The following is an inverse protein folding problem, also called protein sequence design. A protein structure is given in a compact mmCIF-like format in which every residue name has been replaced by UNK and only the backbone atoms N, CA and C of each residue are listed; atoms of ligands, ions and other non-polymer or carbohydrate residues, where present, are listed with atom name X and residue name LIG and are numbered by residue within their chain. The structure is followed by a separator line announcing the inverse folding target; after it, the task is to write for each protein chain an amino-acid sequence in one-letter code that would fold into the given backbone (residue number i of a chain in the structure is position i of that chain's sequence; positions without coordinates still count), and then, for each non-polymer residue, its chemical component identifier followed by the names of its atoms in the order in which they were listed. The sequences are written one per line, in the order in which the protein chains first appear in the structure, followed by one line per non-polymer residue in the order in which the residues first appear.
data_IF_085067709233
#
_entry.id   IF_085067709233
#
_cell.length_a   1.000
_cell.length_b   1.000
_cell.length_c   1.000
_cell.angle_alpha   90.00
_cell.angle_beta   90.00
_cell.angle_gamma   90.00
#
_symmetry.space_group_name_H-M   'P 1'
#
loop_
_entity.id
_entity.type
_entity.pdbx_description
1 polymer ?
#
# COMPACT_ATOMS: atom_id res chain seq x y z
N UNK A 1 2.52 28.54 2.76
CA UNK A 1 1.61 27.23 3.30
C UNK A 1 0.56 27.54 2.87
N UNK A 2 -0.20 28.78 2.44
CA UNK A 2 -1.64 28.54 1.47
C UNK A 2 -1.61 28.10 -0.07
N UNK A 3 -0.51 28.04 -0.51
CA UNK A 3 -0.05 27.43 -1.92
C UNK A 3 0.37 25.73 -1.67
N UNK A 4 0.27 25.01 -0.93
CA UNK A 4 0.59 23.73 -0.65
C UNK A 4 -0.34 23.38 -0.17
N UNK A 5 -1.14 23.98 0.21
CA UNK A 5 -2.48 23.31 0.76
C UNK A 5 -3.76 23.19 -0.57
N UNK A 6 -3.59 24.39 -1.49
CA UNK A 6 -4.45 24.42 -2.39
C UNK A 6 -3.65 23.49 -4.11
N UNK A 7 -2.64 22.92 -3.55
CA UNK A 7 -1.86 22.04 -4.32
C UNK A 7 -2.09 20.49 -3.84
N UNK A 8 -2.68 20.71 -2.79
CA UNK A 8 -3.31 19.06 -2.14
C UNK A 8 -4.36 19.10 -2.27
N UNK A 9 -5.32 19.96 -1.98
CA UNK A 9 -6.84 20.12 -2.49
C UNK A 9 -7.08 19.77 -3.93
N UNK A 10 -6.29 20.23 -4.60
CA UNK A 10 -6.54 19.51 -5.96
C UNK A 10 -5.58 18.45 -6.53
N UNK A 11 -4.85 18.01 -5.63
CA UNK A 11 -4.30 16.27 -5.83
C UNK A 11 -5.05 15.19 -5.23
N UNK A 12 -5.78 15.72 -3.94
CA UNK A 12 -6.90 14.37 -3.47
C UNK A 12 -8.14 14.86 -4.49
N UNK A 13 -8.57 16.18 -5.07
CA UNK A 13 -9.79 16.01 -6.55
C UNK A 13 -9.34 15.17 -7.26
N UNK A 14 -7.78 15.27 -7.98
CA UNK A 14 -7.73 14.58 -8.77
C UNK A 14 -7.47 13.49 -8.21
N UNK A 15 -7.07 12.75 -7.19
CA UNK A 15 -7.25 11.73 -6.67
C UNK A 15 -8.40 10.59 -6.74
N UNK A 16 -9.42 11.81 -6.49
CA UNK A 16 -11.07 11.41 -6.61
C UNK A 16 -11.74 11.19 -7.68
N UNK A 17 -11.02 12.39 -8.74
CA UNK A 17 -11.33 12.17 -10.20
C UNK A 17 -10.62 10.76 -10.67
N UNK A 18 -9.63 10.40 -10.68
CA UNK A 18 -8.54 9.20 -10.90
C UNK A 18 -8.95 7.80 -10.52
N UNK A 19 -10.15 7.96 -9.26
CA UNK A 19 -10.67 6.55 -9.02
C UNK A 19 -12.59 6.69 -9.38
N UNK A 20 -12.69 8.03 -10.00
CA UNK A 20 -14.08 8.23 -10.41
C UNK A 20 -13.81 7.59 -11.94
N UNK A 21 -12.80 8.04 -12.73
CA UNK A 21 -12.24 7.23 -14.00
C UNK A 21 -12.11 6.00 -14.45
N UNK A 22 -11.28 5.67 -13.22
CA UNK A 22 -10.97 4.11 -12.76
C UNK A 22 -12.09 3.28 -12.98
N UNK A 23 -13.31 3.92 -12.14
CA UNK A 23 -14.30 2.71 -11.82
C UNK A 23 -15.11 2.92 -13.36
N UNK A 24 -15.21 4.11 -14.09
CA UNK A 24 -15.77 4.64 -15.39
C UNK A 24 -15.20 3.66 -16.80
N UNK A 25 -13.59 3.08 -16.62
CA UNK A 25 -12.68 2.59 -16.90
C UNK A 25 -13.35 1.40 -16.74
N UNK A 26 -13.36 0.46 -15.14
CA UNK A 26 -13.73 -0.91 -15.31
C UNK A 26 -14.79 -0.87 -16.49
N UNK A 27 -15.48 0.06 -16.04
CA UNK A 27 -17.15 -0.08 -16.76
C UNK A 27 -16.93 0.01 -18.69
N UNK A 28 -15.77 0.08 -18.93
CA UNK A 28 -15.04 0.24 -20.18
C UNK A 28 -14.27 -0.28 -20.35
N UNK A 29 -14.09 -1.85 -20.02
CA UNK A 29 -12.86 -2.88 -20.29
C UNK A 29 -11.99 -1.98 -21.20
N UNK A 30 -10.77 -0.82 -20.42
CA UNK A 30 -9.22 -0.50 -21.00
C UNK A 30 -8.04 -0.94 -20.42
N UNK A 31 -8.13 -2.59 -20.60
CA UNK A 31 -6.79 -3.69 -20.40
C UNK A 31 -5.67 -2.34 -20.60
N UNK A 32 -5.00 -1.71 -19.72
CA UNK A 32 -3.58 -0.86 -19.93
C UNK A 32 -2.90 -2.13 -20.33
N UNK A 33 -1.60 -2.67 -20.98
CA UNK A 33 -0.59 -4.13 -21.01
C UNK A 33 0.09 -3.82 -20.51
N UNK A 34 -0.35 -3.90 -19.25
CA UNK A 34 1.27 -4.57 -18.85
C UNK A 34 1.92 -5.41 -19.02
N UNK A 35 3.16 -5.53 -19.53
CA UNK A 35 4.06 -6.51 -19.73
C UNK A 35 3.68 -8.04 -18.75
N UNK A 36 2.75 -8.68 -19.04
CA UNK A 36 2.66 -9.67 -17.87
C UNK A 36 3.74 -9.91 -17.60
N UNK A 37 4.82 -10.44 -17.96
CA UNK A 37 6.01 -11.60 -17.89
C UNK A 37 6.86 -11.35 -16.42
N UNK A 38 6.28 -9.95 -16.28
CA UNK A 38 7.25 -9.32 -15.50
C UNK A 38 6.78 -8.55 -13.78
N UNK A 39 5.40 -9.40 -14.15
CA UNK A 39 4.75 -8.50 -13.01
C UNK A 39 4.61 -9.20 -11.89
N UNK A 40 4.92 -8.34 -10.10
CA UNK A 40 5.02 -8.93 -9.10
C UNK A 40 3.54 -9.18 -8.52
N UNK A 41 3.43 -9.82 -8.11
CA UNK A 41 2.37 -9.92 -7.03
C UNK A 41 2.95 -9.53 -5.13
N UNK A 42 1.60 -8.92 -4.86
CA UNK A 42 1.95 -8.50 -3.25
C UNK A 42 2.38 -9.82 -2.42
N UNK A 43 1.69 -11.16 -2.70
CA UNK A 43 2.22 -12.33 -2.34
C UNK A 43 3.76 -12.88 -2.31
N UNK A 44 4.15 -12.46 -3.55
CA UNK A 44 5.53 -12.12 -3.64
C UNK A 44 6.79 -12.13 -2.87
N UNK A 45 5.83 -10.75 -1.74
CA UNK A 45 6.72 -10.46 -0.93
C UNK A 45 7.01 -11.19 0.42
N UNK A 46 5.74 -11.87 0.36
CA UNK A 46 6.06 -12.92 1.78
C UNK A 46 6.76 -14.23 1.33
N UNK A 47 7.79 -14.76 2.21
CA UNK A 47 8.70 -15.86 2.33
C UNK A 47 7.40 -17.10 2.37
N UNK A 48 8.11 -17.92 1.71
CA UNK A 48 6.90 -19.61 1.85
C UNK A 48 5.91 -19.57 1.24
N UNK A 49 5.22 -18.22 0.12
CA UNK A 49 4.24 -18.42 -0.62
C UNK A 49 2.68 -18.77 -0.71
N UNK A 50 3.15 -19.73 -1.00
CA UNK A 50 2.23 -21.04 -1.40
C UNK A 50 1.32 -21.90 -0.01
N UNK A 51 2.55 -21.94 1.06
CA UNK A 51 2.20 -22.48 2.28
C UNK A 51 2.18 -21.45 3.72
N UNK A 52 2.48 -20.18 3.25
CA UNK A 52 1.79 -19.08 4.30
C UNK A 52 0.72 -18.83 4.53
N UNK A 53 0.68 -18.89 5.88
CA UNK A 53 -0.87 -18.40 6.32
C UNK A 53 -0.96 -17.31 6.15
N UNK A 54 -0.35 -16.51 6.50
CA UNK A 54 -0.49 -14.96 6.28
C UNK A 54 -1.12 -14.47 4.52
N UNK A 55 -0.28 -15.17 3.53
CA UNK A 55 -0.74 -15.53 1.68
C UNK A 55 -1.88 -16.38 2.03
N UNK A 56 -2.26 -17.36 2.75
CA UNK A 56 -3.90 -18.13 2.51
C UNK A 56 -4.57 -16.91 2.91
N UNK A 57 -4.77 -16.33 3.87
CA UNK A 57 -5.05 -15.37 4.44
C UNK A 57 -6.26 -14.15 3.36
N UNK A 58 -4.94 -13.51 3.17
CA UNK A 58 -4.95 -12.40 2.33
C UNK A 58 -5.41 -12.84 1.23
N UNK A 59 -5.17 -14.19 0.17
CA UNK A 59 -5.95 -14.14 -0.61
C UNK A 59 -7.09 -15.14 -0.68
N UNK A 60 -7.75 -15.55 0.72
CA UNK A 60 -8.76 -15.95 0.71
C UNK A 60 -10.08 -14.86 1.34
N UNK A 61 -9.97 -14.07 2.39
CA UNK A 61 -10.14 -12.91 2.72
C UNK A 61 -10.11 -11.65 2.55
N UNK A 62 -9.17 -11.31 1.22
CA UNK A 62 -8.56 -9.74 0.32
C UNK A 62 -9.58 -9.81 -0.52
N UNK A 63 -10.59 -8.56 -1.34
CA UNK A 63 -11.11 -8.35 -2.62
C UNK A 63 -10.31 -8.82 -3.97
N UNK A 64 -10.45 -9.17 -4.80
CA UNK A 64 -9.57 -9.24 -5.92
C UNK A 64 -9.78 -7.39 -6.13
N UNK A 65 -10.25 -6.59 -5.99
CA UNK A 65 -10.00 -4.91 -6.54
C UNK A 65 -9.50 -4.95 -5.45
N UNK A 66 -9.18 -5.04 -3.94
CA UNK A 66 -8.16 -4.24 -3.49
C UNK A 66 -7.05 -4.92 -3.47
N UNK A 67 -6.95 -6.10 -3.92
CA UNK A 67 -5.47 -6.96 -4.30
C UNK A 67 -4.89 -6.70 -5.47
N UNK A 68 -6.01 -6.48 -6.94
CA UNK A 68 -5.93 -5.12 -7.80
C UNK A 68 -5.02 -4.08 -7.93
N UNK A 69 -5.43 -3.24 -6.62
CA UNK A 69 -4.74 -1.86 -6.60
C UNK A 69 -3.82 -2.24 -5.72
N UNK A 70 -3.59 -2.90 -4.67
CA UNK A 70 -2.03 -3.64 -4.35
C UNK A 70 -1.07 -3.73 -5.42
N UNK A 71 -1.26 -4.83 -5.84
CA UNK A 71 -0.42 -5.31 -6.80
C UNK A 71 0.22 -3.84 -8.11
N UNK A 72 -1.01 -3.05 -8.48
CA UNK A 72 -0.53 -2.30 -9.21
C UNK A 72 0.16 -1.52 -8.22
N UNK A 73 0.02 -0.59 -7.42
CA UNK A 73 1.07 0.19 -6.54
C UNK A 73 2.55 -0.57 -6.64
N UNK A 74 2.51 -1.49 -6.21
CA UNK A 74 4.03 -2.23 -6.28
C UNK A 74 4.75 -2.26 -7.47
N UNK A 75 3.73 -2.58 -8.78
CA UNK A 75 4.45 -2.48 -9.94
C UNK A 75 5.14 -1.14 -10.62
N UNK A 76 3.93 -0.27 -10.11
CA UNK A 76 4.61 1.18 -10.78
C UNK A 76 5.25 2.38 -9.83
N UNK A 77 4.72 2.18 -8.34
CA UNK A 77 5.91 3.12 -7.44
C UNK A 77 6.99 2.63 -7.09
N UNK A 78 8.45 3.70 -7.11
CA UNK A 78 9.63 3.02 -7.71
C UNK A 78 9.68 2.33 -5.89
N UNK A 79 9.40 3.50 -4.99
CA UNK A 79 9.78 3.77 -3.06
C UNK A 79 9.21 1.86 -2.76
N UNK A 80 8.13 1.80 -3.17
CA UNK A 80 7.73 0.18 -2.99
C UNK A 80 8.08 -0.85 -3.49
N UNK A 81 8.71 -0.71 -5.08
CA UNK A 81 9.33 -1.76 -5.59
C UNK A 81 10.12 -2.26 -5.05
N UNK A 82 10.75 -1.31 -4.79
CA UNK A 82 12.67 -1.09 -3.67
C UNK A 82 12.52 -1.75 -2.73
N UNK A 83 11.45 -1.40 -1.52
CA UNK A 83 11.14 -2.14 -0.40
C UNK A 83 11.26 -3.33 -0.54
N UNK A 84 10.08 -3.91 -1.65
CA UNK A 84 9.92 -5.35 -2.36
C UNK A 84 11.18 -5.92 -2.43
N UNK A 85 12.59 -5.37 -2.59
CA UNK A 85 13.51 -5.77 -2.80
C UNK A 85 14.77 -6.00 -1.64
N UNK A 86 13.76 -5.73 -0.72
CA UNK A 86 14.46 -5.44 0.74
C UNK A 86 15.11 -4.01 0.86
N UNK A 87 15.17 -3.59 0.56
CA UNK A 87 15.73 -1.80 0.47
C UNK A 87 15.01 -1.14 1.86
N UNK A 88 15.54 -0.70 2.70
CA UNK A 88 14.89 0.21 3.74
C UNK A 88 15.14 1.45 4.02
N UNK A 89 14.36 2.54 4.36
CA UNK A 89 13.92 3.50 4.96
C UNK A 89 15.67 4.61 4.68
N UNK A 90 16.34 4.00 4.78
CA UNK A 90 18.07 4.60 5.27
C UNK A 90 18.69 4.55 3.63
N UNK A 91 18.06 3.78 2.60
CA UNK A 91 18.68 3.99 1.59
C UNK A 91 17.67 4.89 0.38
N UNK A 92 16.78 5.12 1.02
CA UNK A 92 16.39 6.34 0.03
C UNK A 92 16.90 7.41 0.18
N UNK A 93 17.89 8.26 -0.27
CA UNK A 93 17.89 9.28 -0.20
C UNK A 93 16.84 10.84 -0.30
N UNK A 94 16.66 11.82 0.22
CA UNK A 94 16.59 12.69 -0.24
C UNK A 94 14.94 13.18 0.72
N UNK A 95 14.12 13.76 0.34
CA UNK A 95 12.97 13.74 1.49
C UNK A 95 11.68 12.90 0.78
N UNK A 96 10.89 12.61 1.07
CA UNK A 96 9.40 11.79 0.31
C UNK A 96 8.78 12.99 -0.42
N UNK A 97 8.70 14.47 -0.28
CA UNK A 97 8.30 15.90 -0.94
C UNK A 97 8.84 16.06 -2.12
N UNK A 98 10.04 15.47 -2.40
CA UNK A 98 10.68 15.53 -4.18
C UNK A 98 9.39 14.31 -4.82
N UNK A 99 9.17 13.77 -4.39
CA UNK A 99 8.16 12.49 -5.50
C UNK A 99 6.08 13.19 -5.52
N UNK A 100 6.32 12.29 -7.10
CA UNK A 100 4.77 13.18 -7.33
C UNK A 100 3.76 13.07 -6.11
N UNK A 101 3.22 13.89 -5.63
CA UNK A 101 1.93 13.70 -4.57
C UNK A 101 0.79 12.40 -4.95
N UNK A 102 0.72 11.83 -5.67
CA UNK A 102 0.47 10.78 -6.52
C UNK A 102 0.85 9.35 -5.77
N UNK A 103 2.47 9.46 -6.19
CA UNK A 103 3.29 8.29 -5.44
C UNK A 103 3.44 8.31 -3.60
N UNK A 104 3.07 9.55 -3.31
CA UNK A 104 3.43 9.74 -2.16
C UNK A 104 1.68 9.08 -1.19
N UNK A 105 0.97 9.30 -1.81
CA UNK A 105 -0.83 8.67 -1.97
C UNK A 105 -0.31 7.18 -1.89
N UNK A 106 0.15 6.78 -2.76
CA UNK A 106 0.23 5.30 -2.93
C UNK A 106 0.98 4.57 -1.74
N UNK A 107 2.27 5.42 -1.30
CA UNK A 107 3.16 4.96 -0.37
C UNK A 107 2.31 4.59 1.07
N UNK A 108 1.46 6.03 1.22
CA UNK A 108 0.36 5.80 2.29
C UNK A 108 -0.60 4.59 2.30
N UNK A 109 -1.06 4.44 0.83
CA UNK A 109 -2.25 3.32 1.12
C UNK A 109 -1.41 1.95 1.24
N UNK A 110 -0.07 1.79 0.58
CA UNK A 110 1.04 1.05 1.12
C UNK A 110 0.89 0.41 2.59
N UNK A 111 1.19 1.48 3.30
CA UNK A 111 1.71 1.09 4.54
C UNK A 111 0.22 1.11 5.35
N UNK A 112 -1.17 1.84 4.83
CA UNK A 112 -2.21 1.29 5.50
C UNK A 112 -2.62 -0.36 5.10
N UNK A 113 -2.47 -0.27 4.18
CA UNK A 113 -2.60 -2.59 3.56
C UNK A 113 -1.88 -2.87 4.43
N UNK A 114 -0.73 -2.59 4.14
CA UNK A 114 0.27 -3.44 5.50
C UNK A 114 -0.08 -3.67 6.69
N UNK A 115 0.22 -2.38 7.77
CA UNK A 115 0.36 -2.04 9.25
C UNK A 115 -0.99 -2.63 9.76
N UNK A 116 -1.92 -1.44 8.86
CA UNK A 116 -3.42 -1.65 9.37
C UNK A 116 -4.55 -2.78 8.93
N UNK A 117 -4.29 -3.23 7.48
CA UNK A 117 -5.90 -3.74 7.11
C UNK A 117 -5.26 -4.65 7.02
N UNK A 118 -4.33 -5.73 6.54
CA UNK A 118 -3.42 -6.69 6.53
C UNK A 118 -3.89 -7.22 8.30
N UNK A 119 -3.32 -6.39 9.02
CA UNK A 119 -3.36 -6.56 10.72
C UNK A 119 -4.95 -7.26 11.21
N UNK A 120 -5.77 -5.73 10.42
CA UNK A 120 -7.02 -5.98 10.87
C UNK A 120 -7.28 -7.60 10.82
N UNK A 121 -7.14 -7.85 9.65
CA UNK A 121 -7.87 -9.58 8.34
C UNK A 121 -6.96 -10.60 9.36
N UNK A 122 -5.75 -10.27 9.84
CA UNK A 122 -5.14 -11.80 10.89
C UNK A 122 -5.76 -11.44 11.74
N UNK A 123 -6.33 -10.59 12.91
CA UNK A 123 -6.14 -10.42 14.00
C UNK A 123 -8.26 -10.82 13.68
N UNK A 124 -8.83 -10.71 12.98
CA UNK A 124 -10.34 -11.00 12.79
C UNK A 124 -10.35 -12.43 12.61
N UNK A 125 -9.53 -13.36 12.09
CA UNK A 125 -9.80 -14.41 11.29
C UNK A 125 -8.44 -15.82 11.02
N UNK A 126 -7.47 -15.15 11.72
CA UNK A 126 -6.66 -15.76 12.19
C UNK A 126 -6.62 -16.67 13.91
N UNK A 127 -7.12 -17.17 14.23
CA UNK A 127 -7.32 -17.83 15.84
C UNK A 127 -5.58 -17.81 16.36
N UNK A 128 -4.48 -18.03 15.18
CA UNK A 128 -3.12 -17.66 15.53
C UNK A 128 -2.25 -17.19 15.06
N UNK A 129 -2.74 -15.94 15.13
CA UNK A 129 -1.86 -15.00 14.59
C UNK A 129 -0.87 -14.75 15.24
N UNK A 130 -0.31 -15.10 16.30
CA UNK A 130 1.31 -15.05 16.57
C UNK A 130 2.37 -15.91 15.81
N UNK A 131 1.72 -17.02 15.59
CA UNK A 131 2.83 -18.03 14.42
C UNK A 131 2.61 -17.33 13.55
N UNK A 132 1.85 -17.05 12.63
CA UNK A 132 1.34 -16.15 11.03
C UNK A 132 2.26 -14.76 11.32
N UNK A 133 2.33 -14.29 12.17
CA UNK A 133 3.32 -13.15 11.84
C UNK A 133 4.76 -12.85 11.92
N UNK A 134 5.03 -14.80 12.19
CA UNK A 134 7.05 -14.66 12.33
C UNK A 134 7.18 -15.06 10.82
N UNK A 135 6.41 -14.71 9.67
CA UNK A 135 6.60 -14.95 8.78
C UNK A 135 7.58 -13.40 8.35
N UNK A 136 8.50 -13.74 7.35
CA UNK A 136 9.19 -12.69 6.55
C UNK A 136 8.33 -12.11 5.45
N UNK A 137 8.37 -10.75 5.31
CA UNK A 137 8.14 -9.53 4.01
C UNK A 137 9.05 -9.18 3.69
N UNK A 138 9.69 -8.95 2.24
CA UNK A 138 10.50 -8.67 1.84
C UNK A 138 11.99 -9.08 2.55
N UNK A 139 12.19 -10.57 3.08
CA UNK A 139 13.30 -10.49 3.87
C UNK A 139 13.36 -10.27 5.32
N UNK A 140 12.55 -9.45 5.54
CA UNK A 140 12.14 -8.20 6.88
C UNK A 140 10.78 -9.32 7.67
N UNK A 141 11.36 -9.95 8.98
CA UNK A 141 9.97 -10.55 9.81
C UNK A 141 9.10 -9.48 9.81
N UNK A 142 7.63 -9.71 9.95
CA UNK A 142 6.97 -8.83 9.64
C UNK A 142 6.71 -7.41 10.42
N UNK A 143 6.77 -7.63 11.74
CA UNK A 143 6.95 -6.84 12.72
C UNK A 143 7.99 -5.61 12.51
N UNK A 144 9.06 -5.82 11.89
CA UNK A 144 10.22 -5.34 11.36
C UNK A 144 9.91 -4.40 10.27
N UNK A 145 8.95 -5.10 9.16
CA UNK A 145 8.77 -4.38 8.09
C UNK A 145 7.56 -3.37 8.50
N UNK A 146 6.55 -3.43 8.98
CA UNK A 146 5.87 -2.87 9.75
C UNK A 146 6.68 -1.49 10.65
N UNK A 147 7.68 -1.45 11.33
CA UNK A 147 8.54 -0.85 11.93
C UNK A 147 9.36 0.48 11.18
N UNK A 148 9.59 -0.36 10.17
CA UNK A 148 9.98 0.06 8.47
C UNK A 148 9.31 1.27 8.02
N UNK A 149 7.95 0.76 7.66
CA UNK A 149 6.97 1.65 6.65
C UNK A 149 6.86 2.87 7.68
N UNK A 150 6.83 2.85 9.51
CA UNK A 150 6.38 3.49 10.36
C UNK A 150 7.59 4.71 10.08
N UNK A 151 8.76 4.49 9.81
CA UNK A 151 9.75 5.66 9.20
C UNK A 151 8.95 6.31 8.32
N UNK A 152 8.38 5.76 7.03
CA UNK A 152 7.86 5.95 5.76
C UNK A 152 7.00 7.56 6.45
N UNK A 153 5.95 6.83 6.97
CA UNK A 153 4.65 7.53 7.89
C UNK A 153 5.29 8.73 8.76
N UNK A 154 6.12 8.60 9.57
CA UNK A 154 6.80 9.80 10.23
C UNK A 154 7.21 10.89 9.18
N UNK A 155 8.18 10.45 8.56
CA UNK A 155 8.28 11.78 7.88
C UNK A 155 7.14 12.73 6.69
N UNK A 156 6.27 11.57 6.07
CA UNK A 156 5.30 12.05 5.55
C UNK A 156 4.41 12.82 6.61
N UNK A 157 4.03 12.56 7.89
CA UNK A 157 3.62 12.94 8.67
C UNK A 157 3.42 14.33 8.63
N UNK A 158 5.20 14.85 9.17
CA UNK A 158 6.21 15.53 9.61
C UNK A 158 6.18 16.85 8.61
N UNK A 159 5.85 16.43 7.04
CA UNK A 159 5.67 16.91 5.88
C UNK A 159 4.37 17.02 5.81
N UNK A 160 3.34 17.28 5.83
CA UNK A 160 1.60 17.27 5.77
C UNK A 160 1.23 17.95 6.78
N UNK A 161 1.35 17.36 7.55
CA UNK A 161 0.90 18.00 8.83
C UNK A 161 -0.02 16.61 9.08
N UNK A 162 -0.24 16.65 10.63
CA UNK A 162 -1.15 15.47 11.24
C UNK A 162 -2.39 15.59 10.93
N UNK A 163 -3.24 16.32 10.10
CA UNK A 163 -4.59 16.39 9.65
C UNK A 163 -4.71 16.00 8.59
N UNK A 164 -3.87 16.13 7.39
CA UNK A 164 -4.13 15.89 5.97
C UNK A 164 -3.65 14.57 5.80
N UNK A 165 -2.67 14.01 6.58
CA UNK A 165 -1.91 12.62 7.00
C UNK A 165 -3.32 11.42 7.31
N UNK A 166 -3.75 11.99 8.47
CA UNK A 166 -4.88 11.03 8.68
C UNK A 166 -5.92 10.97 7.95
N UNK A 167 -6.70 11.79 7.03
CA UNK A 167 -7.28 12.42 6.21
C UNK A 167 -7.09 11.63 4.90
N UNK A 168 -5.66 11.17 4.64
CA UNK A 168 -5.59 10.53 3.91
C UNK A 168 -5.11 8.81 3.94
N UNK A 169 -4.66 8.56 5.28
CA UNK A 169 -4.85 7.56 5.71
C UNK A 169 -6.52 6.96 5.80
N UNK A 170 -7.40 7.57 5.74
CA UNK A 170 -8.96 7.37 6.22
C UNK A 170 -9.37 7.19 4.67
N UNK A 171 -9.35 8.01 3.71
CA UNK A 171 -9.08 7.96 2.32
C UNK A 171 -8.47 6.27 1.78
N UNK A 172 -7.37 6.03 2.35
CA UNK A 172 -6.65 4.88 1.47
C UNK A 172 -8.05 3.71 2.45
N UNK A 173 -7.75 2.89 3.40
CA UNK A 173 -8.53 2.49 4.03
C UNK A 173 -9.63 2.25 3.26
N UNK A 174 -10.97 3.19 2.73
CA UNK A 174 -11.70 2.65 1.36
C UNK A 174 -11.69 1.94 0.40
N UNK A 175 -9.83 2.02 0.07
CA UNK A 175 -9.55 1.10 -0.99
C UNK A 175 -9.41 -0.35 -0.54
N UNK A 176 -9.60 -1.00 0.51
CA UNK A 176 -9.38 -2.20 1.17
C UNK A 176 -10.36 -2.76 2.16
N UNK A 177 -10.80 -3.84 1.23
CA UNK A 177 -12.45 -4.51 1.80
C UNK A 177 -11.70 -6.15 2.35
N UNK A 178 -12.28 -6.58 2.81
CA UNK A 178 -12.74 -8.53 2.56
C UNK A 178 -13.51 -8.68 1.86
N UNK A 179 -13.72 -9.94 1.94
CA UNK A 179 -14.92 -10.73 1.28
C UNK A 179 -16.11 -10.87 2.61
N UNK A 180 -17.03 -10.66 2.18
CA UNK A 180 -18.28 -11.30 3.16
C UNK A 180 -18.39 -13.12 3.78
#
# INVERSE_FOLDING_TARGET
MRQMFAGLEKSLSNLVAEKMAHEENKRKGASGTLNRRNALDVTYLIEATSTNRMCQFILSHVKKASLAYVNNVLNTNPIIRSLSQGLKYEHFEGTLISYPTKQVGEIIAWIVFWSDFVSGVLEDFDPNIRETVQCCISGMPYENYCTELGKFEKEIEAIMGPYIFQELKDTATFFFDTVE
#
